data_IF_726922552359
#
_entry.id   IF_726922552359
#
_cell.length_a   1.000
_cell.length_b   1.000
_cell.length_c   1.000
_cell.angle_alpha   90.00
_cell.angle_beta   90.00
_cell.angle_gamma   90.00
#
_symmetry.space_group_name_H-M   'P 1'
#
loop_
_entity.id
_entity.type
_entity.pdbx_description
1 polymer ?
#
# COMPACT_ATOMS: atom_id res chain seq x y z
N UNK A 1 29.80 -0.51 10.26
CA UNK A 1 29.31 -0.29 8.99
C UNK A 1 28.91 -1.61 8.94
N UNK A 2 27.21 -1.84 8.26
CA UNK A 2 26.24 -2.76 8.21
C UNK A 2 26.80 -3.54 7.06
N UNK A 3 26.95 -4.98 7.12
CA UNK A 3 27.38 -6.04 5.99
C UNK A 3 26.24 -6.21 4.63
N UNK A 4 26.62 -6.56 3.76
CA UNK A 4 25.53 -6.21 2.47
C UNK A 4 24.56 -7.68 2.76
N UNK A 5 25.19 -8.94 3.76
CA UNK A 5 24.38 -9.75 4.39
C UNK A 5 23.52 -9.10 5.36
N UNK A 6 23.43 -8.31 6.19
CA UNK A 6 22.82 -7.84 7.71
C UNK A 6 22.06 -7.11 6.71
N UNK A 7 21.96 -6.01 5.57
CA UNK A 7 20.54 -5.64 4.99
C UNK A 7 19.91 -6.51 4.09
N UNK A 8 20.60 -7.74 3.46
CA UNK A 8 19.65 -8.94 3.28
C UNK A 8 18.90 -9.60 4.25
N UNK A 9 19.25 -9.91 4.86
CA UNK A 9 18.89 -10.67 6.44
C UNK A 9 17.24 -9.70 6.80
N UNK A 10 17.74 -8.53 6.94
CA UNK A 10 16.54 -7.30 7.14
C UNK A 10 15.45 -7.43 6.07
N UNK A 11 16.29 -7.39 4.77
CA UNK A 11 15.05 -7.18 4.13
C UNK A 11 13.95 -8.33 3.58
N UNK A 12 14.66 -9.90 3.48
CA UNK A 12 14.58 -11.10 3.82
C UNK A 12 13.23 -10.95 4.91
N UNK A 13 13.49 -10.51 6.24
CA UNK A 13 12.62 -10.47 7.06
C UNK A 13 11.14 -9.23 6.81
N UNK A 14 11.32 -8.38 6.18
CA UNK A 14 10.37 -7.26 5.32
C UNK A 14 9.52 -7.68 4.50
N UNK A 15 10.48 -8.91 3.71
CA UNK A 15 9.00 -9.16 2.47
C UNK A 15 8.53 -10.59 3.17
N UNK A 16 8.36 -10.98 4.09
CA UNK A 16 8.13 -12.13 4.95
C UNK A 16 6.68 -11.32 5.48
N UNK A 17 7.55 -10.10 6.23
CA UNK A 17 6.02 -9.41 6.89
C UNK A 17 5.56 -9.34 6.02
N UNK A 18 5.53 -8.31 4.63
CA UNK A 18 4.52 -7.88 3.53
C UNK A 18 3.48 -9.08 2.98
N UNK A 19 4.59 -10.38 2.38
CA UNK A 19 3.28 -11.48 2.37
C UNK A 19 2.38 -12.02 3.45
N UNK A 20 2.89 -12.00 4.48
CA UNK A 20 1.95 -12.01 5.71
C UNK A 20 0.31 -10.91 5.66
N UNK A 21 0.92 -9.62 5.84
CA UNK A 21 0.16 -8.82 5.85
C UNK A 21 -1.01 -8.82 4.41
N UNK A 22 -0.35 -9.06 3.35
CA UNK A 22 -1.14 -9.40 2.21
C UNK A 22 -2.20 -10.08 2.50
N UNK A 23 -2.08 -11.68 2.97
CA UNK A 23 -2.85 -12.55 3.31
C UNK A 23 -4.07 -12.45 4.21
N UNK A 24 -3.29 -11.53 5.26
CA UNK A 24 -4.64 -11.19 6.40
C UNK A 24 -5.06 -10.12 6.14
N UNK A 25 -4.76 -9.14 5.29
CA UNK A 25 -5.85 -7.95 5.12
C UNK A 25 -5.88 -7.43 3.92
N UNK A 26 -5.69 -8.59 2.79
CA UNK A 26 -6.01 -7.80 1.50
C UNK A 26 -7.21 -9.04 0.44
N UNK A 27 -7.84 -9.00 -0.14
CA UNK A 27 -9.04 -9.86 -1.08
C UNK A 27 -8.13 -10.37 -1.81
N UNK A 28 -8.32 -11.55 -2.20
CA UNK A 28 -7.74 -12.74 -3.20
C UNK A 28 -7.19 -11.83 -4.50
N UNK A 29 -7.69 -10.89 -5.08
CA UNK A 29 -7.21 -10.19 -6.62
C UNK A 29 -5.71 -9.10 -6.25
N UNK A 30 -6.51 -8.60 -5.28
CA UNK A 30 -5.66 -7.31 -4.54
C UNK A 30 -4.25 -8.04 -3.65
N UNK A 31 -4.46 -9.14 -3.32
CA UNK A 31 -2.85 -10.09 -2.25
C UNK A 31 -2.38 -10.76 -3.77
N UNK A 32 -3.13 -11.27 -4.76
CA UNK A 32 -1.90 -12.08 -5.86
C UNK A 32 -1.21 -10.80 -6.75
N UNK A 33 -2.38 -9.53 -7.06
CA UNK A 33 -1.24 -8.30 -7.61
C UNK A 33 -0.06 -8.60 -6.41
N UNK A 34 -0.52 -8.00 -5.44
CA UNK A 34 0.55 -7.45 -4.25
C UNK A 34 2.07 -8.36 -4.07
N UNK A 35 1.45 -9.60 -4.08
CA UNK A 35 2.73 -10.81 -3.69
C UNK A 35 3.53 -10.46 -4.91
N UNK A 36 3.01 -10.36 -6.17
CA UNK A 36 3.91 -10.17 -7.33
C UNK A 36 4.34 -9.29 -7.65
N UNK A 37 3.95 -7.71 -7.29
CA UNK A 37 4.65 -6.90 -7.69
C UNK A 37 5.98 -7.02 -6.16
N UNK A 38 5.48 -7.13 -5.04
CA UNK A 38 7.01 -7.34 -4.01
C UNK A 38 7.63 -8.24 -4.21
N UNK A 39 7.59 -10.00 -4.64
CA UNK A 39 8.48 -10.65 -5.35
C UNK A 39 9.41 -9.89 -6.80
N UNK A 40 8.62 -9.09 -7.65
CA UNK A 40 9.57 -8.62 -8.53
C UNK A 40 10.59 -7.30 -8.10
N UNK A 41 9.96 -6.71 -7.18
CA UNK A 41 11.14 -5.56 -6.52
C UNK A 41 11.81 -6.24 -5.55
N UNK A 42 11.47 -6.93 -5.01
CA UNK A 42 12.53 -7.60 -4.25
C UNK A 42 13.95 -8.15 -4.99
N UNK A 43 13.79 -9.34 -6.11
CA UNK A 43 14.42 -9.36 -7.15
C UNK A 43 14.98 -8.74 -7.66
N UNK A 44 14.99 -7.48 -8.17
CA UNK A 44 15.19 -6.39 -8.65
C UNK A 44 15.97 -5.74 -8.05
N UNK A 45 15.74 -5.81 -6.83
CA UNK A 45 17.15 -4.79 -5.67
C UNK A 45 18.30 -5.95 -5.27
N UNK A 46 17.81 -7.56 -5.08
CA UNK A 46 18.97 -7.85 -5.02
C UNK A 46 19.90 -8.33 -6.42
N UNK A 47 19.49 -8.24 -7.73
CA UNK A 47 20.03 -8.57 -8.90
C UNK A 47 20.71 -7.18 -9.29
N UNK A 48 20.36 -5.67 -8.62
CA UNK A 48 21.43 -4.76 -8.98
C UNK A 48 22.10 -4.17 -7.88
N UNK A 49 23.44 -4.08 -8.64
CA UNK A 49 24.43 -3.36 -7.73
C UNK A 49 24.07 -2.38 -6.50
N UNK A 50 23.30 -2.52 -5.60
CA UNK A 50 22.59 -1.83 -4.39
C UNK A 50 23.48 -1.21 -3.90
N UNK A 51 23.72 -0.13 -3.21
CA UNK A 51 24.95 0.43 -2.15
C UNK A 51 24.08 0.48 -1.04
N UNK A 52 24.95 0.89 0.10
CA UNK A 52 24.18 0.70 1.46
C UNK A 52 23.39 1.68 1.43
N UNK A 53 23.43 2.71 0.82
CA UNK A 53 22.21 4.26 0.90
C UNK A 53 21.37 3.54 0.57
N UNK A 54 21.57 2.73 -0.70
CA UNK A 54 19.77 2.07 -0.94
C UNK A 54 19.16 1.46 -0.68
N UNK A 55 20.21 0.53 -0.22
CA UNK A 55 19.46 -0.70 1.44
C UNK A 55 18.82 -0.14 2.25
N UNK A 56 19.16 1.20 3.29
CA UNK A 56 18.74 1.93 4.02
C UNK A 56 17.37 2.51 3.56
N UNK A 57 17.48 3.15 2.62
CA UNK A 57 16.00 3.57 2.09
C UNK A 57 15.06 2.40 1.75
N UNK A 58 15.25 1.76 0.84
CA UNK A 58 14.36 0.46 0.92
C UNK A 58 14.23 -0.24 2.12
N UNK A 59 15.02 -0.98 2.86
CA UNK A 59 14.39 -0.79 4.47
C UNK A 59 13.31 0.08 4.75
N UNK A 60 13.76 1.69 4.80
CA UNK A 60 12.31 2.21 5.18
C UNK A 60 11.30 2.26 4.93
N UNK A 61 11.45 2.60 3.51
CA UNK A 61 10.08 2.07 2.22
C UNK A 61 9.26 0.53 3.05
N UNK A 62 9.89 -0.09 2.91
CA UNK A 62 9.45 -1.51 3.30
C UNK A 62 8.78 -1.41 4.85
N UNK A 63 9.62 -1.26 6.05
CA UNK A 63 9.19 -0.66 7.46
C UNK A 63 7.38 0.05 7.27
N UNK A 64 7.54 0.66 6.60
CA UNK A 64 6.83 1.68 6.65
C UNK A 64 5.50 0.94 5.92
N UNK A 65 5.53 0.48 4.69
CA UNK A 65 4.57 0.00 3.94
C UNK A 65 3.93 -1.16 5.12
N UNK A 66 4.81 -2.15 5.92
CA UNK A 66 4.46 -2.98 6.94
C UNK A 66 3.92 -2.50 7.85
N UNK A 67 4.29 -1.32 8.46
CA UNK A 67 3.65 -0.70 9.27
C UNK A 67 2.20 0.11 8.74
N UNK A 68 1.83 -0.01 7.55
CA UNK A 68 0.58 0.66 6.87
C UNK A 68 -0.46 -0.21 6.82
N UNK A 69 -0.35 -1.41 6.30
CA UNK A 69 -0.27 -2.83 6.20
C UNK A 69 -1.42 -3.15 7.69
N UNK A 70 -0.41 -3.50 8.58
CA UNK A 70 -1.03 -3.31 10.00
C UNK A 70 -1.55 -2.51 10.46
N UNK A 71 -1.85 -1.43 10.38
CA UNK A 71 -2.78 -0.43 10.87
C UNK A 71 -1.74 0.23 11.85
N UNK A 72 -0.63 -0.08 12.09
CA UNK A 72 0.50 0.82 12.34
C UNK A 72 1.35 2.20 12.71
N UNK A 73 1.14 2.22 11.43
CA UNK A 73 1.70 3.39 10.78
C UNK A 73 1.22 4.73 11.50
N UNK A 74 1.76 5.85 12.01
CA UNK A 74 2.18 6.98 12.52
C UNK A 74 1.11 8.11 11.32
N UNK A 75 0.54 9.13 11.30
CA UNK A 75 0.29 9.84 10.88
C UNK A 75 1.32 10.13 9.01
N UNK A 76 2.26 10.24 9.67
CA UNK A 76 3.37 10.11 8.49
C UNK A 76 3.34 9.52 7.54
N UNK A 77 3.40 8.09 8.10
CA UNK A 77 3.67 6.80 7.40
C UNK A 77 2.17 6.60 6.44
N UNK A 78 0.94 7.03 7.23
CA UNK A 78 -0.55 6.42 6.78
C UNK A 78 -0.90 7.39 5.13
N UNK A 79 -0.75 8.63 5.70
CA UNK A 79 -0.64 9.89 4.41
C UNK A 79 -0.29 9.58 3.44
N UNK A 80 -0.16 9.35 2.40
CA UNK A 80 -0.53 9.27 0.65
C UNK A 80 -0.47 10.44 0.45
N UNK A 81 0.32 11.02 0.81
CA UNK A 81 0.69 12.26 1.01
C UNK A 81 1.64 13.09 -0.16
N UNK A 82 1.25 13.39 -1.25
CA UNK A 82 2.43 13.60 -2.23
C UNK A 82 3.26 14.35 -1.67
N UNK A 83 4.34 14.40 -1.94
CA UNK A 83 5.66 14.99 -1.37
C UNK A 83 5.54 16.59 -1.74
N UNK A 84 5.72 17.81 -0.83
CA UNK A 84 5.54 19.14 -1.25
C UNK A 84 6.17 19.36 -2.68
N UNK A 85 7.49 18.54 -3.07
CA UNK A 85 8.23 19.11 -3.70
C UNK A 85 7.87 18.52 -5.11
N UNK A 86 6.76 17.08 -5.33
CA UNK A 86 6.27 16.44 -6.40
C UNK A 86 5.10 17.05 -6.39
N UNK A 87 4.09 17.95 -5.19
CA UNK A 87 2.87 18.47 -5.71
C UNK A 87 3.38 19.86 -6.69
N UNK A 88 4.79 20.74 -6.14
CA UNK A 88 4.96 21.60 -6.93
C UNK A 88 5.81 21.31 -8.10
N UNK A 89 5.77 20.08 -8.67
CA UNK A 89 6.43 19.84 -10.28
C UNK A 89 5.17 19.59 -10.91
N UNK A 90 3.61 19.37 -10.48
CA UNK A 90 3.20 18.99 -11.07
C UNK A 90 2.72 19.53 -12.17
N UNK A 91 2.44 19.82 -13.49
CA UNK A 91 1.52 20.35 -14.45
C UNK A 91 0.24 20.83 -14.18
N UNK A 92 -0.51 21.97 -14.45
CA UNK A 92 -1.69 22.37 -14.42
C UNK A 92 -3.05 21.26 -14.89
N UNK A 93 -2.37 20.72 -15.02
CA UNK A 93 -3.42 19.34 -16.00
C UNK A 93 -3.16 18.30 -15.21
N UNK A 94 -1.78 17.93 -15.00
CA UNK A 94 -1.42 17.33 -14.07
C UNK A 94 -2.30 17.24 -12.30
N UNK A 95 -2.27 18.14 -12.01
CA UNK A 95 -2.75 18.58 -11.09
C UNK A 95 -4.58 18.31 -11.19
N UNK A 96 -5.29 18.87 -11.91
CA UNK A 96 -6.54 18.46 -12.43
C UNK A 96 -6.96 16.96 -12.20
N UNK A 97 -6.22 16.23 -12.82
CA UNK A 97 -6.25 15.32 -13.23
C UNK A 97 -6.18 14.36 -11.89
N UNK A 98 -5.06 14.59 -10.99
CA UNK A 98 -4.55 14.14 -9.68
C UNK A 98 -6.08 14.38 -8.58
N UNK A 99 -6.79 15.37 -8.43
CA UNK A 99 -8.00 15.85 -8.15
C UNK A 99 -8.98 15.31 -8.66
N UNK A 100 -9.28 15.00 -9.90
CA UNK A 100 -10.14 14.10 -10.12
C UNK A 100 -10.49 12.47 -9.51
N UNK A 101 -9.01 12.10 -9.38
CA UNK A 101 -8.58 10.69 -8.91
C UNK A 101 -8.70 10.86 -7.69
N UNK A 102 -8.76 11.72 -6.87
CA UNK A 102 -8.73 11.82 -5.03
C UNK A 102 -9.94 11.39 -4.79
N UNK A 103 -11.36 12.76 -5.46
CA UNK A 103 -12.62 12.85 -5.47
C UNK A 103 -13.47 11.19 -5.87
N UNK A 104 -13.10 10.27 -7.15
CA UNK A 104 -13.47 9.64 -7.05
C UNK A 104 -12.89 8.57 -6.07
N UNK A 105 -11.93 8.31 -5.60
CA UNK A 105 -11.39 7.01 -4.72
C UNK A 105 -12.60 7.81 -3.37
N UNK A 106 -12.45 8.86 -2.76
CA UNK A 106 -13.43 9.12 -1.43
C UNK A 106 -15.31 9.03 -1.92
N UNK A 107 -15.50 9.19 -2.62
CA UNK A 107 -16.68 8.79 -3.39
C UNK A 107 -16.77 6.91 -3.38
N UNK A 108 -15.86 6.09 -3.77
CA UNK A 108 -15.94 4.77 -3.56
C UNK A 108 -15.97 4.64 -2.35
N UNK A 109 -14.69 5.18 -1.38
CA UNK A 109 -15.00 5.06 -0.25
C UNK A 109 -16.14 5.11 0.79
N UNK A 110 -16.96 5.81 0.42
CA UNK A 110 -18.48 6.40 1.16
C UNK A 110 -19.76 5.30 0.29
N UNK A 111 -19.19 5.30 -0.87
CA UNK A 111 -20.55 4.10 -1.20
C UNK A 111 -20.53 2.34 -0.97
N UNK A 112 -19.64 2.03 0.22
CA UNK A 112 -19.53 0.68 0.28
C UNK A 112 -20.48 0.15 1.47
N UNK A 113 -21.16 0.83 1.87
CA UNK A 113 -22.12 0.52 2.91
C UNK A 113 -23.72 1.06 2.90
N UNK A 114 -24.56 0.36 1.92
CA UNK A 114 -25.63 -0.04 1.86
C UNK A 114 -25.91 -0.83 0.14
N UNK A 115 -25.80 -2.00 0.08
CA UNK A 115 -27.20 -2.73 -0.61
C UNK A 115 -27.25 -4.09 -0.19
N UNK A 116 -28.21 -4.34 0.40
CA UNK A 116 -28.17 -6.16 0.59
C UNK A 116 -29.09 -6.29 1.90
N UNK A 117 -30.38 -6.03 1.86
CA UNK A 117 -30.89 -6.81 2.26
C UNK A 117 -33.09 -6.19 1.97
N UNK A 118 -33.48 -7.17 1.19
CA UNK A 118 -34.75 -6.85 0.52
C UNK A 118 -35.93 -6.46 1.80
N UNK A 119 -36.51 -5.83 1.51
CA UNK A 119 -38.05 -5.69 2.08
C UNK A 119 -39.06 -6.61 0.76
N UNK A 120 -39.29 -7.78 2.08
CA UNK A 120 -40.24 -8.33 1.57
C UNK A 120 -41.05 -8.89 2.73
N UNK A 121 -42.67 -8.76 2.74
CA UNK A 121 -43.57 -8.50 3.15
C UNK A 121 -43.89 -8.37 4.79
N UNK A 122 -44.34 -7.26 5.38
CA UNK A 122 -45.87 -7.36 6.28
C UNK A 122 -47.29 -7.88 5.64
N UNK A 123 -47.43 -8.75 6.26
CA UNK A 123 -48.19 -9.37 6.19
C UNK A 123 -49.20 -9.54 7.19
N UNK A 124 -50.19 -8.80 7.85
CA UNK A 124 -50.88 -9.86 9.17
C UNK A 124 -51.90 -10.77 8.92
N UNK A 125 -51.92 -11.37 10.08
CA UNK A 125 -52.39 -12.58 10.36
C UNK A 125 -53.04 -12.64 11.86
N UNK A 126 -54.05 -12.09 12.19
CA UNK A 126 -55.52 -12.52 12.36
C UNK A 126 -55.42 -13.49 13.49
#
# INVERSE_FOLDING_TARGET
MASNAGYFRQLASLYRQILRAHREKLPGPLRALGDSYASEEFRRHLKAKTTPAQWREFGHQWSGYVSMLNGTADQEQRSGDIPEDVQAALTAEQREQLFKLQQAAAELAQGGGTEGDSKLDSRPLG
#
